data_IF_667328745434
#
_entry.id   IF_667328745434
#
_cell.length_a   1.000
_cell.length_b   1.000
_cell.length_c   1.000
_cell.angle_alpha   90.00
_cell.angle_beta   90.00
_cell.angle_gamma   90.00
#
_symmetry.space_group_name_H-M   'P 1'
#
loop_
_entity.id
_entity.type
_entity.pdbx_description
1 polymer ?
#
# COMPACT_ATOMS: atom_id res chain seq x y z
N UNK A 1 4.83 -37.92 15.46
CA UNK A 1 3.54 -37.66 15.69
C UNK A 1 4.73 -35.63 15.64
N UNK A 2 5.66 -35.80 16.17
CA UNK A 2 6.30 -33.97 16.01
C UNK A 2 6.21 -33.44 14.58
N UNK A 3 6.65 -34.63 13.77
CA UNK A 3 6.90 -33.99 12.38
C UNK A 3 5.70 -33.49 11.56
N UNK A 4 4.65 -34.17 11.89
CA UNK A 4 3.16 -33.80 11.31
C UNK A 4 2.63 -32.66 12.26
N UNK A 5 2.93 -32.34 13.32
CA UNK A 5 2.84 -30.88 13.65
C UNK A 5 3.19 -29.60 13.40
N UNK A 6 4.77 -29.89 13.26
CA UNK A 6 5.26 -28.47 12.27
C UNK A 6 4.61 -28.75 10.55
N UNK A 7 4.83 -29.03 10.00
CA UNK A 7 4.26 -29.51 9.09
C UNK A 7 2.77 -28.55 8.74
N UNK A 8 2.02 -28.91 9.69
CA UNK A 8 0.79 -28.36 10.29
C UNK A 8 0.50 -27.06 10.40
N UNK A 9 1.91 -26.67 11.10
CA UNK A 9 1.55 -25.06 11.30
C UNK A 9 2.28 -24.28 10.53
N UNK A 10 3.35 -24.74 9.74
CA UNK A 10 4.26 -24.26 8.70
C UNK A 10 2.79 -23.98 6.99
N UNK A 11 2.29 -24.96 6.97
CA UNK A 11 1.37 -24.69 5.85
C UNK A 11 0.11 -23.60 6.41
N UNK A 12 -0.31 -23.75 7.79
CA UNK A 12 -0.83 -22.86 8.07
C UNK A 12 -0.67 -21.47 7.88
N UNK A 13 0.44 -21.30 8.20
CA UNK A 13 1.24 -20.02 7.89
C UNK A 13 1.65 -19.75 6.75
N UNK A 14 1.43 -20.37 5.95
CA UNK A 14 1.46 -20.50 4.47
C UNK A 14 0.56 -19.36 3.64
N UNK A 15 -0.69 -20.71 3.78
CA UNK A 15 -2.33 -20.62 3.79
C UNK A 15 -2.32 -19.01 3.91
N UNK A 16 -1.81 -18.38 5.52
CA UNK A 16 -2.81 -17.01 5.64
C UNK A 16 -1.38 -15.96 5.14
N UNK A 17 -0.64 -16.01 5.45
CA UNK A 17 -0.18 -15.35 4.27
C UNK A 17 -0.22 -15.16 3.01
N UNK A 18 -0.83 -16.22 1.98
CA UNK A 18 -0.96 -16.07 0.93
C UNK A 18 -2.24 -15.58 0.47
N UNK A 19 -3.25 -15.76 1.96
CA UNK A 19 -4.89 -15.10 1.39
C UNK A 19 -4.57 -13.26 2.09
N UNK A 20 -3.83 -13.14 2.99
CA UNK A 20 -3.67 -11.76 3.33
C UNK A 20 -2.92 -11.19 1.64
N UNK A 21 -2.31 -11.22 1.26
CA UNK A 21 -1.23 -11.19 -0.17
C UNK A 21 -2.61 -10.74 -1.45
N UNK A 22 -3.40 -11.80 -1.22
CA UNK A 22 -4.33 -11.83 -2.07
C UNK A 22 -5.52 -10.68 -2.30
N UNK A 23 -5.92 -10.67 -1.22
CA UNK A 23 -6.80 -10.03 -0.42
C UNK A 23 -6.45 -8.07 -0.51
N UNK A 24 -5.01 -8.05 -0.38
CA UNK A 24 -4.41 -6.85 -0.30
C UNK A 24 -3.79 -6.68 -2.13
N UNK A 25 -3.99 -7.36 -2.72
CA UNK A 25 -3.46 -7.81 -4.52
C UNK A 25 -4.95 -7.54 -4.91
N UNK A 26 -6.32 -7.67 -4.58
CA UNK A 26 -7.48 -7.12 -5.06
C UNK A 26 -7.74 -5.78 -4.26
N UNK A 27 -7.74 -5.85 -3.02
CA UNK A 27 -7.82 -4.44 -2.64
C UNK A 27 -6.85 -3.39 -3.34
N UNK A 28 -5.65 -4.06 -3.17
CA UNK A 28 -5.17 -2.40 -4.25
C UNK A 28 -5.55 -2.45 -5.47
N UNK A 29 -5.65 -2.89 -6.44
CA UNK A 29 -6.57 -3.25 -8.06
C UNK A 29 -8.00 -2.75 -7.87
N UNK A 30 -8.98 -2.89 -6.50
CA UNK A 30 -10.02 -1.74 -7.02
C UNK A 30 -9.73 -0.37 -6.45
N UNK A 31 -9.48 -0.29 -5.93
CA UNK A 31 -8.69 1.39 -4.80
C UNK A 31 -8.41 1.87 -6.41
N UNK A 32 -7.12 1.49 -7.06
CA UNK A 32 -6.82 2.08 -8.24
C UNK A 32 -8.06 1.72 -9.16
N UNK A 33 -8.73 0.90 -10.16
CA UNK A 33 -9.66 0.88 -10.32
C UNK A 33 -10.34 2.26 -9.91
N UNK A 34 -11.57 2.12 -8.98
CA UNK A 34 -12.09 3.42 -8.45
C UNK A 34 -11.11 4.94 -8.85
N UNK A 35 -10.04 4.60 -8.60
CA UNK A 35 -9.62 6.35 -8.61
C UNK A 35 -9.12 6.57 -9.99
N UNK A 36 -8.84 5.30 -10.94
CA UNK A 36 -8.99 5.26 -12.37
C UNK A 36 -10.06 5.71 -13.30
N UNK A 37 -11.09 5.36 -12.82
CA UNK A 37 -12.56 5.68 -12.95
C UNK A 37 -12.91 7.25 -12.81
N UNK A 38 -12.42 7.54 -11.78
CA UNK A 38 -12.78 9.34 -11.01
C UNK A 38 -11.29 10.33 -11.80
N UNK A 39 -10.78 9.59 -12.15
CA UNK A 39 -9.46 10.61 -12.97
C UNK A 39 -9.65 10.37 -14.28
N UNK A 40 -10.45 9.25 -15.08
CA UNK A 40 -10.78 9.49 -16.47
C UNK A 40 -11.74 10.31 -16.76
N UNK A 41 -13.00 10.33 -15.32
CA UNK A 41 -13.98 11.56 -15.76
C UNK A 41 -13.47 12.61 -15.41
N UNK A 42 -12.85 13.25 -14.59
CA UNK A 42 -12.44 14.69 -14.14
C UNK A 42 -10.78 15.02 -15.06
N UNK A 43 -10.41 14.06 -16.28
CA UNK A 43 -9.01 14.22 -16.34
C UNK A 43 -8.43 15.29 -15.60
N UNK A 44 -7.56 14.86 -14.40
CA UNK A 44 -7.19 15.89 -13.30
C UNK A 44 -5.90 15.19 -13.13
N UNK A 45 -4.81 15.71 -13.46
CA UNK A 45 -3.58 15.26 -12.69
C UNK A 45 -3.47 15.03 -11.27
N UNK A 46 -4.27 16.08 -10.84
CA UNK A 46 -4.27 16.22 -8.90
C UNK A 46 -4.76 15.25 -8.65
N UNK A 47 -5.60 14.23 -9.46
CA UNK A 47 -6.64 12.95 -8.41
C UNK A 47 -5.24 11.97 -8.63
N UNK A 48 -4.48 11.69 -9.62
CA UNK A 48 -3.59 11.07 -10.22
C UNK A 48 -2.22 10.87 -9.28
N UNK A 49 -1.63 12.05 -8.71
CA UNK A 49 -0.83 12.01 -8.16
C UNK A 49 -1.27 11.67 -6.18
N UNK A 50 -2.62 12.64 -6.05
CA UNK A 50 -3.27 11.84 -4.58
C UNK A 50 -3.40 10.37 -4.97
N UNK A 51 -3.79 9.33 -5.21
CA UNK A 51 -4.73 8.46 -5.48
C UNK A 51 -3.18 7.52 -5.30
N UNK A 52 -2.58 7.97 -5.12
CA UNK A 52 -1.19 6.87 -5.22
C UNK A 52 -1.03 7.19 -3.22
N UNK A 53 -0.84 8.01 -2.99
CA UNK A 53 -0.63 8.08 -1.58
C UNK A 53 -1.75 7.92 -0.65
N UNK A 54 -3.04 8.01 -1.28
CA UNK A 54 -4.32 7.79 -0.86
C UNK A 54 -4.56 6.22 -0.59
N UNK A 55 -4.13 5.41 -2.20
CA UNK A 55 -3.88 4.27 -1.73
C UNK A 55 -3.73 3.22 -0.51
N UNK A 56 -2.40 3.69 -0.52
CA UNK A 56 -1.47 3.40 0.85
C UNK A 56 -1.69 3.19 2.39
N UNK A 57 -2.28 5.04 2.24
CA UNK A 57 -3.25 4.62 3.84
C UNK A 57 -4.34 4.24 3.95
N UNK A 58 -5.17 3.93 2.83
CA UNK A 58 -6.41 2.88 2.78
C UNK A 58 -6.05 1.76 3.23
N UNK A 59 -4.83 0.90 2.45
CA UNK A 59 -4.65 -0.40 2.65
C UNK A 59 -4.00 -0.44 4.01
N UNK A 60 -3.33 0.27 4.66
CA UNK A 60 -2.66 -0.15 5.77
C UNK A 60 -3.60 0.34 6.79
N UNK A 61 -4.93 0.78 6.57
CA UNK A 61 -5.85 1.21 8.01
C UNK A 61 -6.64 -0.31 7.79
N UNK A 62 -7.31 -0.68 6.69
CA UNK A 62 -8.05 -1.99 6.67
C UNK A 62 -7.03 -3.02 6.68
N UNK A 63 -5.74 -3.39 6.44
CA UNK A 63 -4.63 -4.52 7.05
C UNK A 63 -4.59 -4.42 8.69
N UNK A 64 -5.04 -3.09 9.70
CA UNK A 64 -5.55 -2.63 11.16
C UNK A 64 -6.61 -3.35 11.44
N UNK A 65 -7.64 -2.97 10.47
CA UNK A 65 -8.76 -2.99 11.24
C UNK A 65 -9.09 -4.83 11.07
N UNK A 66 -8.44 -5.60 10.11
CA UNK A 66 -8.99 -7.14 10.08
C UNK A 66 -8.01 -7.92 11.23
N UNK A 67 -7.31 -7.15 12.29
CA UNK A 67 -6.53 -8.19 13.02
C UNK A 67 -6.35 -7.71 14.45
N UNK A 68 -6.10 -8.83 15.47
CA UNK A 68 -6.24 -8.69 17.01
C UNK A 68 -5.31 -7.09 17.25
N UNK A 69 -5.69 -6.09 18.04
CA UNK A 69 -4.63 -5.00 18.48
C UNK A 69 -3.12 -5.53 18.91
N UNK A 70 -2.56 -5.19 18.69
CA UNK A 70 -0.70 -4.80 19.06
C UNK A 70 -0.08 -3.75 18.76
N UNK A 71 0.69 -3.19 19.35
CA UNK A 71 1.44 -2.24 19.96
C UNK A 71 2.43 -2.08 18.56
N UNK A 72 3.49 -3.33 18.31
CA UNK A 72 3.59 -3.36 16.82
C UNK A 72 2.98 -2.76 15.79
N UNK A 73 1.75 -3.59 15.50
CA UNK A 73 0.72 -3.09 14.46
C UNK A 73 0.49 -1.52 14.48
N UNK A 74 0.06 -1.26 15.69
CA UNK A 74 -0.63 0.09 15.57
C UNK A 74 0.95 1.25 15.43
N UNK A 75 2.46 0.89 15.77
CA UNK A 75 3.31 1.76 15.34
C UNK A 75 3.39 1.31 13.99
N UNK A 76 3.68 0.21 13.31
CA UNK A 76 3.49 0.03 11.59
C UNK A 76 3.39 0.74 10.66
N UNK A 77 1.40 0.15 11.36
CA UNK A 77 0.28 1.27 10.78
C UNK A 77 0.61 2.95 10.79
N UNK A 78 1.34 3.49 11.77
CA UNK A 78 1.25 4.79 11.81
C UNK A 78 2.58 5.17 10.93
N UNK A 79 3.60 4.61 10.82
CA UNK A 79 4.59 4.88 9.91
C UNK A 79 4.47 4.84 8.84
N UNK A 80 3.81 3.66 8.21
CA UNK A 80 3.05 3.70 6.69
C UNK A 80 2.18 4.95 6.30
N UNK A 81 1.15 5.65 7.43
CA UNK A 81 0.26 6.24 7.24
C UNK A 81 1.23 7.86 7.16
N UNK A 82 1.96 7.86 8.29
CA UNK A 82 2.66 9.08 8.50
C UNK A 82 3.73 9.45 7.05
N UNK A 83 4.49 8.26 6.65
CA UNK A 83 4.99 8.15 5.08
C UNK A 83 4.41 8.61 3.62
N UNK A 84 3.22 7.71 4.05
CA UNK A 84 2.38 7.76 2.86
C UNK A 84 1.16 9.43 2.82
N UNK A 85 1.47 10.00 3.90
CA UNK A 85 0.94 10.86 3.93
C UNK A 85 1.90 12.41 3.73
N UNK A 86 2.88 12.25 3.85
CA UNK A 86 4.35 12.96 4.20
C UNK A 86 4.53 13.30 2.73
N UNK A 87 4.59 12.04 1.29
CA UNK A 87 4.78 11.69 0.29
C UNK A 87 3.45 12.62 -0.09
N UNK A 88 2.60 12.24 -0.39
CA UNK A 88 1.60 12.53 -1.08
C UNK A 88 0.95 14.16 -0.91
N UNK A 89 1.80 14.41 0.35
CA UNK A 89 1.31 16.26 0.80
C UNK A 89 3.02 16.72 -0.48
N UNK A 90 4.32 16.50 -0.46
CA UNK A 90 4.91 16.75 -1.08
C UNK A 90 4.67 17.12 -2.40
N UNK A 91 3.72 15.74 -2.98
CA UNK A 91 3.50 15.63 -4.83
C UNK A 91 2.17 16.51 -4.82
N UNK A 92 1.61 16.50 -3.64
CA UNK A 92 0.40 17.85 -3.79
C UNK A 92 0.88 19.35 -4.12
N UNK A 93 1.55 19.48 -3.19
CA UNK A 93 2.08 20.74 -2.89
C UNK A 93 2.93 21.00 -4.35
N UNK A 94 3.53 20.28 -4.97
CA UNK A 94 4.55 20.64 -6.17
C UNK A 94 3.37 20.25 -7.22
N UNK A 95 2.54 19.84 -7.38
CA UNK A 95 1.28 19.92 -8.44
C UNK A 95 0.75 21.57 -8.88
N UNK A 96 0.20 21.66 -7.41
CA UNK A 96 -0.22 22.94 -6.76
C UNK A 96 0.40 24.14 -7.42
N UNK A 97 1.41 24.17 -7.19
CA UNK A 97 3.11 25.04 -7.68
C UNK A 97 3.03 24.82 -8.71
N UNK A 98 3.00 23.72 -10.28
CA UNK A 98 3.55 24.21 -11.05
C UNK A 98 2.16 23.92 -12.07
N UNK A 99 0.53 24.21 -11.37
CA UNK A 99 -0.49 24.02 -11.87
C UNK A 99 -0.73 22.82 -12.96
N UNK A 100 0.26 22.50 -13.75
CA UNK A 100 -0.19 21.31 -14.85
C UNK A 100 1.24 20.93 -14.88
N UNK A 101 1.14 19.80 -14.45
CA UNK A 101 2.59 18.55 -15.16
C UNK A 101 2.60 18.47 -16.44
N UNK A 102 3.58 19.02 -17.45
CA UNK A 102 3.85 18.72 -18.62
C UNK A 102 4.46 17.21 -19.20
N UNK A 103 4.61 16.60 -18.23
CA UNK A 103 4.33 14.56 -18.36
C UNK A 103 2.97 13.74 -18.73
N UNK A 104 1.69 14.62 -18.06
CA UNK A 104 1.16 13.91 -18.41
C UNK A 104 0.37 14.64 -19.88
N UNK A 105 0.79 15.62 -20.68
CA UNK A 105 0.40 15.68 -21.73
C UNK A 105 0.57 14.35 -22.66
N UNK A 106 -0.35 14.91 -23.53
CA UNK A 106 -0.74 13.34 -24.50
C UNK A 106 -0.63 11.92 -23.89
N UNK A 107 -0.73 11.51 -22.69
CA UNK A 107 -0.81 10.26 -21.95
C UNK A 107 -2.04 10.58 -21.37
N UNK A 108 -2.73 11.59 -21.46
CA UNK A 108 -4.41 11.54 -20.66
C UNK A 108 -5.06 11.93 -22.19
N UNK A 109 -4.50 12.52 -23.29
CA UNK A 109 -5.36 12.15 -24.26
C UNK A 109 -5.49 10.80 -25.36
N UNK A 110 -4.67 9.41 -24.52
CA UNK A 110 -4.49 8.18 -25.19
C UNK A 110 -4.55 7.36 -23.66
N UNK A 111 -6.20 7.01 -23.95
CA UNK A 111 -6.93 6.49 -23.16
C UNK A 111 -5.68 4.53 -22.84
N UNK A 112 -5.36 4.50 -23.47
CA UNK A 112 -4.22 2.72 -23.36
C UNK A 112 -3.23 3.21 -22.96
N UNK A 113 -2.10 4.16 -23.16
CA UNK A 113 -0.94 5.35 -21.77
C UNK A 113 -1.56 5.48 -21.14
N UNK A 114 -3.20 5.80 -20.43
CA UNK A 114 -3.32 6.09 -19.13
C UNK A 114 -3.69 4.80 -18.16
N UNK A 115 -4.29 4.34 -18.98
CA UNK A 115 -4.39 2.66 -18.54
C UNK A 115 -3.00 1.97 -17.78
N UNK A 116 -2.36 2.13 -18.96
CA UNK A 116 -0.93 1.07 -18.73
C UNK A 116 -0.50 2.16 -17.34
N UNK A 117 -0.45 3.45 -17.26
CA UNK A 117 -0.03 3.77 -16.05
C UNK A 117 -0.59 3.86 -14.58
N UNK A 118 -1.72 3.67 -14.90
CA UNK A 118 -2.40 3.17 -13.71
C UNK A 118 -2.08 2.12 -13.33
N UNK A 119 -2.03 0.98 -13.78
CA UNK A 119 -2.06 -0.34 -13.86
C UNK A 119 -0.11 -0.73 -12.86
N UNK A 120 0.57 0.03 -13.61
CA UNK A 120 2.08 0.27 -13.15
C UNK A 120 1.85 0.52 -11.35
N UNK A 121 1.41 2.21 -11.66
CA UNK A 121 0.94 2.53 -10.29
C UNK A 121 0.36 1.96 -9.38
N UNK A 122 -0.60 0.62 -9.75
CA UNK A 122 -1.55 0.07 -8.97
C UNK A 122 -0.44 -1.46 -8.44
N UNK A 123 0.40 -1.52 -9.28
CA UNK A 123 1.22 -2.62 -8.80
C UNK A 123 2.21 -2.05 -7.94
N UNK A 124 3.17 -0.74 -8.40
CA UNK A 124 4.21 -0.12 -7.42
C UNK A 124 3.58 -0.32 -5.99
N UNK A 125 2.10 0.18 -5.76
CA UNK A 125 1.85 0.17 -4.75
C UNK A 125 1.78 -0.90 -3.89
N UNK A 126 1.28 -1.96 -4.77
CA UNK A 126 1.21 -3.69 -3.73
C UNK A 126 2.97 -4.16 -3.80
N UNK A 127 3.40 -3.84 -4.55
CA UNK A 127 4.77 -4.27 -4.48
C UNK A 127 5.52 -3.77 -3.01
N UNK A 128 5.43 -2.17 -2.95
CA UNK A 128 6.17 -1.60 -1.44
C UNK A 128 5.12 -2.46 -0.44
N UNK A 129 4.18 -2.72 -0.50
CA UNK A 129 2.68 -2.98 0.81
C UNK A 129 3.21 -4.35 0.83
N UNK A 130 3.86 -5.02 -0.16
CA UNK A 130 4.58 -6.35 0.61
C UNK A 130 5.06 -6.66 2.04
N UNK A 131 6.16 -6.11 1.80
CA UNK A 131 6.98 -6.29 3.48
C UNK A 131 5.83 -5.89 4.87
N UNK A 132 4.97 -5.04 4.60
CA UNK A 132 4.30 -4.52 5.34
C UNK A 132 3.30 -5.29 5.88
N UNK A 133 2.90 -6.42 4.43
CA UNK A 133 1.87 -7.07 4.68
C UNK A 133 2.29 -8.63 5.11
N UNK A 134 3.47 -8.95 5.14
CA UNK A 134 4.09 -10.05 5.33
C UNK A 134 4.54 -9.96 7.11
N UNK A 135 4.68 -8.50 7.40
CA UNK A 135 5.40 -8.19 8.46
C UNK A 135 3.97 -8.48 9.66
N UNK A 136 2.94 -8.03 9.07
CA UNK A 136 1.48 -7.81 9.90
C UNK A 136 0.85 -9.53 9.70
N UNK A 137 1.30 -10.27 9.09
CA UNK A 137 0.76 -11.79 8.86
C UNK A 137 1.43 -12.45 9.74
N UNK A 138 2.42 -12.21 10.33
CA UNK A 138 3.19 -13.27 11.00
C UNK A 138 2.47 -13.35 12.63
N UNK A 139 2.88 -14.60 13.02
CA UNK A 139 2.16 -14.64 13.99
C UNK A 139 3.03 -14.73 15.34
N UNK A 140 4.27 -14.58 14.78
CA UNK A 140 5.68 -14.40 15.74
C UNK A 140 5.53 -13.13 16.60
N UNK A 141 5.67 -13.10 18.12
CA UNK A 141 5.87 -12.02 19.04
C UNK A 141 6.78 -11.56 18.68
N UNK A 142 6.97 -10.63 17.87
CA UNK A 142 8.12 -9.24 17.67
C UNK A 142 8.59 -8.88 18.51
N UNK A 143 9.80 -9.17 19.19
CA UNK A 143 10.40 -8.22 20.34
C UNK A 143 11.02 -7.29 19.87
N UNK A 144 10.89 -5.54 20.42
CA UNK A 144 11.21 -4.19 19.81
C UNK A 144 12.76 -4.36 20.02
N UNK A 145 13.68 -4.93 19.31
CA UNK A 145 15.35 -4.99 19.17
C UNK A 145 15.39 -3.46 18.99
N UNK A 146 17.09 -3.12 19.13
CA UNK A 146 17.42 -1.96 18.71
C UNK A 146 17.12 -1.54 17.49
N UNK A 147 17.38 -2.56 16.53
CA UNK A 147 17.45 -1.97 15.17
C UNK A 147 15.70 -1.36 14.49
N UNK A 148 14.73 -2.15 15.52
CA UNK A 148 13.32 -1.55 15.57
C UNK A 148 12.84 -0.24 16.03
N UNK A 149 13.70 0.32 16.61
CA UNK A 149 13.86 1.46 17.58
C UNK A 149 14.42 2.37 17.04
N UNK A 150 15.87 2.01 16.30
CA UNK A 150 16.16 2.64 14.96
C UNK A 150 15.36 3.32 13.87
N UNK A 151 14.95 2.77 13.67
CA UNK A 151 13.66 2.15 12.44
C UNK A 151 12.67 3.05 12.50
N UNK A 152 12.16 3.24 13.84
CA UNK A 152 11.21 4.35 14.40
C UNK A 152 11.61 5.46 14.35
N UNK A 153 12.53 5.69 14.65
CA UNK A 153 13.71 6.86 14.80
C UNK A 153 13.73 7.75 13.26
N UNK A 154 14.13 7.36 12.61
CA UNK A 154 14.53 7.66 11.22
C UNK A 154 13.43 8.02 10.57
#
# INVERSE_FOLDING_TARGET
MVVDSQSKSVTISIMSVSTVLLTTLLGSAIIQALFFAFAAYKKSDKVTDLSYSLSFVILALWLFAKREFSIFRIVLTMMVVLWGLRLGTYLFIRILSMKKDARFDGIRENFWAFAKFWTLQGLGVWLILIPTTVALSSITTVNIGIISMIGIVM
#
